data_IF_032078430950
#
_entry.id   IF_032078430950
#
_cell.length_a   1.000
_cell.length_b   1.000
_cell.length_c   1.000
_cell.angle_alpha   90.00
_cell.angle_beta   90.00
_cell.angle_gamma   90.00
#
_symmetry.space_group_name_H-M   'P 1'
#
loop_
_entity.id
_entity.type
_entity.pdbx_description
1 polymer ?
#
# COMPACT_ATOMS: atom_id res chain seq x y z
N UNK A 1 -38.72 -23.32 -8.34
CA UNK A 1 -38.10 -22.17 -8.83
C UNK A 1 -37.11 -22.92 -9.77
N UNK A 2 -37.59 -22.07 -11.37
CA UNK A 2 -36.89 -22.87 -12.68
C UNK A 2 -35.57 -22.52 -12.43
N UNK A 3 -34.42 -23.16 -12.39
CA UNK A 3 -32.81 -22.44 -12.68
C UNK A 3 -33.15 -22.18 -14.17
N UNK A 4 -32.98 -20.81 -14.50
CA UNK A 4 -32.41 -20.52 -15.79
C UNK A 4 -31.23 -20.99 -15.71
N UNK A 5 -30.87 -21.58 -17.60
CA UNK A 5 -29.83 -22.03 -17.92
C UNK A 5 -28.94 -20.76 -18.16
N UNK A 6 -27.41 -20.77 -17.78
CA UNK A 6 -26.84 -19.65 -17.78
C UNK A 6 -26.74 -19.98 -19.26
N UNK A 7 -26.76 -18.69 -20.15
CA UNK A 7 -26.63 -18.66 -21.60
C UNK A 7 -25.23 -18.09 -22.03
N UNK A 8 -24.23 -18.16 -22.63
CA UNK A 8 -23.25 -17.81 -23.14
C UNK A 8 -23.28 -16.83 -24.20
N UNK A 9 -24.19 -16.35 -24.76
CA UNK A 9 -24.75 -15.37 -25.99
C UNK A 9 -23.85 -14.30 -25.63
N UNK A 10 -23.50 -13.90 -24.24
CA UNK A 10 -23.05 -12.44 -23.37
C UNK A 10 -21.85 -12.57 -23.76
N UNK A 11 -21.28 -13.61 -23.73
CA UNK A 11 -19.63 -13.36 -23.03
C UNK A 11 -18.79 -12.77 -23.62
N UNK A 12 -19.09 -12.73 -25.07
CA UNK A 12 -18.03 -11.54 -26.03
C UNK A 12 -18.47 -10.23 -26.32
N UNK A 13 -20.03 -9.36 -25.41
CA UNK A 13 -20.38 -8.44 -25.39
C UNK A 13 -19.81 -7.84 -24.17
N UNK A 14 -18.78 -6.67 -24.56
CA UNK A 14 -18.53 -6.10 -23.35
C UNK A 14 -18.97 -4.79 -23.03
N UNK A 15 -20.07 -4.53 -23.33
CA UNK A 15 -21.26 -3.22 -23.33
C UNK A 15 -22.38 -4.31 -22.69
N UNK A 16 -22.55 -5.60 -22.09
CA UNK A 16 -23.64 -6.30 -21.61
C UNK A 16 -23.56 -6.18 -20.09
N UNK A 17 -24.57 -5.58 -19.47
CA UNK A 17 -24.45 -5.43 -17.98
C UNK A 17 -24.36 -7.54 -17.52
N UNK A 18 -23.64 -7.72 -16.42
CA UNK A 18 -23.26 -8.86 -15.74
C UNK A 18 -25.15 -9.67 -15.09
N UNK A 19 -24.89 -10.36 -15.44
CA UNK A 19 -26.50 -11.34 -15.39
C UNK A 19 -26.33 -11.57 -14.16
N UNK A 20 -27.45 -10.87 -13.85
CA UNK A 20 -27.43 -11.18 -11.65
C UNK A 20 -27.81 -12.48 -11.73
N UNK A 21 -26.83 -13.54 -11.37
CA UNK A 21 -27.10 -14.86 -10.67
C UNK A 21 -27.87 -15.07 -9.59
N UNK A 22 -27.52 -13.89 -8.51
CA UNK A 22 -27.85 -14.28 -7.14
C UNK A 22 -26.86 -14.45 -5.83
N UNK A 23 -25.90 -15.32 -7.26
CA UNK A 23 -24.86 -15.92 -6.22
C UNK A 23 -24.02 -15.02 -5.99
N UNK A 24 -23.59 -14.63 -4.27
CA UNK A 24 -22.82 -13.73 -4.19
C UNK A 24 -21.35 -13.91 -4.40
N UNK A 25 -20.73 -12.69 -5.37
CA UNK A 25 -19.81 -12.61 -5.75
C UNK A 25 -18.94 -12.22 -4.55
N UNK A 26 -18.03 -13.28 -4.93
CA UNK A 26 -16.70 -12.86 -3.19
C UNK A 26 -15.91 -11.61 -3.56
N UNK A 27 -16.05 -10.81 -3.02
CA UNK A 27 -15.43 -9.24 -3.20
C UNK A 27 -16.43 -8.30 -3.78
N UNK A 28 -17.38 -8.77 -3.92
CA UNK A 28 -18.45 -7.26 -3.86
C UNK A 28 -19.28 -6.68 -2.38
N UNK A 29 -18.13 -7.09 -1.53
CA UNK A 29 -18.10 -6.13 -0.42
C UNK A 29 -17.33 -5.23 -0.71
N UNK A 30 -17.74 -3.96 0.01
CA UNK A 30 -16.62 -2.61 0.23
C UNK A 30 -15.78 -3.21 1.30
N UNK A 31 -14.43 -3.62 0.75
CA UNK A 31 -13.25 -4.11 1.83
C UNK A 31 -13.31 -2.47 2.30
N UNK A 32 -13.15 -2.53 3.78
CA UNK A 32 -12.98 -1.01 4.64
C UNK A 32 -12.32 -0.74 4.25
N UNK A 33 -11.87 0.51 3.76
CA UNK A 33 -10.54 1.06 2.99
C UNK A 33 -9.37 1.46 4.32
N UNK A 34 -8.04 0.99 4.38
CA UNK A 34 -7.43 1.13 5.36
C UNK A 34 -7.74 2.80 5.58
N UNK A 35 -7.89 2.98 7.07
CA UNK A 35 -7.50 4.82 6.88
C UNK A 35 -6.27 5.63 6.44
N UNK A 36 -6.72 6.41 5.68
CA UNK A 36 -5.62 6.98 5.20
C UNK A 36 -4.47 7.25 6.01
N UNK A 37 -2.96 7.48 6.29
CA UNK A 37 -2.15 7.68 7.42
C UNK A 37 -2.73 9.82 7.12
N UNK A 38 -2.58 9.90 8.40
CA UNK A 38 -3.18 11.37 8.33
C UNK A 38 -2.05 12.15 8.50
N UNK A 39 -1.70 12.80 7.37
CA UNK A 39 -0.17 13.96 7.14
C UNK A 39 0.17 14.60 8.09
N UNK A 40 1.33 14.39 8.91
CA UNK A 40 1.84 15.99 9.82
C UNK A 40 1.80 17.09 9.50
N UNK A 41 1.37 17.92 10.11
CA UNK A 41 1.67 19.47 9.66
C UNK A 41 3.35 19.81 9.83
N UNK A 42 3.44 20.39 8.15
CA UNK A 42 5.16 20.17 8.37
C UNK A 42 5.82 19.26 7.26
N UNK A 43 5.04 17.98 7.35
CA UNK A 43 5.76 16.79 6.88
C UNK A 43 6.53 16.96 5.18
N UNK A 44 7.39 17.47 5.32
CA UNK A 44 8.14 17.12 3.71
C UNK A 44 8.78 15.68 3.50
N UNK A 45 8.30 15.42 2.48
CA UNK A 45 8.41 14.03 1.54
C UNK A 45 9.90 13.81 0.88
N UNK A 46 10.89 13.52 1.26
CA UNK A 46 12.17 12.81 0.53
C UNK A 46 12.06 11.68 -0.18
N UNK A 47 12.56 11.73 -1.30
CA UNK A 47 12.69 10.42 -2.06
C UNK A 47 14.41 9.84 -2.13
N UNK A 48 14.62 9.11 -1.42
CA UNK A 48 15.89 9.12 -1.21
C UNK A 48 16.24 7.57 -1.85
N UNK A 49 17.57 7.95 -2.94
CA UNK A 49 18.14 7.04 -3.82
C UNK A 49 19.36 6.21 -2.83
N UNK A 50 19.23 4.86 -2.46
CA UNK A 50 20.39 4.44 -1.83
C UNK A 50 20.95 3.00 -2.55
N UNK A 51 21.99 3.05 -2.67
CA UNK A 51 22.82 1.44 -2.91
C UNK A 51 22.16 -0.04 -2.25
N UNK A 52 22.15 -0.77 -2.96
CA UNK A 52 21.11 -1.82 -2.50
C UNK A 52 22.23 -2.59 -1.29
N UNK A 53 23.17 -2.00 -1.50
CA UNK A 53 23.93 -3.10 -0.18
C UNK A 53 23.38 -2.01 1.37
N UNK A 54 23.55 -1.20 1.16
CA UNK A 54 23.04 0.19 2.24
C UNK A 54 21.60 0.16 2.79
N UNK A 55 20.78 -0.11 1.50
CA UNK A 55 19.55 -0.48 2.02
C UNK A 55 18.98 -1.53 2.40
N UNK A 56 19.88 -3.01 2.12
CA UNK A 56 19.88 -4.19 2.35
C UNK A 56 20.53 -3.82 4.24
N UNK A 57 21.09 -2.96 4.58
CA UNK A 57 21.54 -2.88 5.73
C UNK A 57 20.59 -2.15 6.55
N UNK A 58 20.05 -1.45 6.23
CA UNK A 58 18.85 -0.37 7.04
C UNK A 58 17.65 -0.82 7.03
N UNK A 59 17.48 -2.40 6.30
CA UNK A 59 16.24 -2.69 6.40
C UNK A 59 16.31 -4.26 7.28
N UNK A 60 17.31 -4.95 7.29
CA UNK A 60 17.72 -5.92 8.64
C UNK A 60 18.08 -4.78 10.05
N UNK A 61 18.66 -3.74 10.12
CA UNK A 61 18.97 -2.91 11.21
C UNK A 61 17.52 -2.25 11.94
N UNK A 62 16.21 -1.99 10.53
CA UNK A 62 14.88 -1.47 11.01
C UNK A 62 14.35 -2.66 11.56
N UNK A 63 14.68 -3.97 11.60
CA UNK A 63 14.10 -5.19 11.98
C UNK A 63 14.33 -5.48 13.35
N UNK A 64 15.90 -5.73 13.57
CA UNK A 64 16.34 -5.17 14.43
C UNK A 64 15.97 -5.05 15.58
N UNK A 65 15.79 -3.54 15.33
CA UNK A 65 15.06 -2.35 16.34
C UNK A 65 14.24 -2.16 16.54
N UNK A 66 13.44 -2.65 15.70
CA UNK A 66 11.92 -2.79 15.97
C UNK A 66 11.17 -1.15 15.38
N UNK A 67 12.03 -0.19 14.89
CA UNK A 67 11.89 1.05 13.93
C UNK A 67 11.41 0.99 12.50
N UNK A 68 11.12 2.12 12.33
CA UNK A 68 10.65 1.81 10.39
C UNK A 68 11.90 2.50 9.99
N UNK A 69 12.09 2.54 8.98
CA UNK A 69 13.32 2.97 8.08
C UNK A 69 13.28 5.04 7.91
N UNK A 70 12.39 5.13 8.39
CA UNK A 70 11.94 6.58 8.12
C UNK A 70 12.31 7.56 9.80
N UNK A 71 12.23 6.00 10.75
CA UNK A 71 12.72 6.92 12.29
C UNK A 71 14.07 6.87 12.02
N UNK A 72 14.52 5.76 11.67
CA UNK A 72 16.09 5.83 11.64
C UNK A 72 16.68 6.72 10.89
N UNK A 73 16.61 7.36 9.53
CA UNK A 73 17.16 8.08 8.91
C UNK A 73 16.52 9.37 8.99
N UNK A 74 15.66 9.60 10.05
CA UNK A 74 14.83 11.08 10.62
C UNK A 74 15.97 11.62 11.72
N UNK A 75 16.37 10.28 12.80
CA UNK A 75 17.55 10.34 13.90
C UNK A 75 18.63 10.63 13.36
N UNK A 76 19.37 9.59 12.43
CA UNK A 76 20.70 10.03 11.97
C UNK A 76 20.35 10.97 11.14
N UNK A 77 19.84 11.60 10.48
CA UNK A 77 19.95 13.18 9.96
C UNK A 77 20.07 14.22 10.77
N UNK A 78 19.00 14.09 12.03
CA UNK A 78 18.69 15.04 12.90
C UNK A 78 20.45 14.91 13.81
N UNK A 79 21.04 13.87 14.35
CA UNK A 79 22.28 13.96 14.97
C UNK A 79 23.46 14.16 13.92
N UNK A 80 23.37 14.41 12.55
CA UNK A 80 24.04 14.73 11.91
C UNK A 80 24.24 16.10 11.46
N UNK A 81 23.01 16.62 12.03
CA UNK A 81 23.35 18.54 11.63
C UNK A 81 23.14 19.09 13.06
N UNK A 82 22.86 18.62 14.18
CA UNK A 82 23.44 18.86 15.07
C UNK A 82 24.99 18.60 15.51
N UNK A 83 25.70 17.64 14.83
CA UNK A 83 26.66 17.68 14.94
C UNK A 83 28.02 18.46 14.08
N UNK A 84 26.65 19.43 13.08
CA UNK A 84 27.63 19.87 12.06
C UNK A 84 27.12 21.65 12.58
N UNK A 85 26.31 21.55 13.39
CA UNK A 85 25.58 22.58 13.84
C UNK A 85 24.68 23.93 12.99
N UNK A 86 24.50 22.93 11.71
CA UNK A 86 23.18 23.22 10.69
C UNK A 86 22.30 23.14 10.52
#
# INVERSE_FOLDING_TARGET
MAKKAVSLEGLLDTTAKPTETGIPQRGAGQMPTPPKPVKREGEKRLTLALDGATYRRLRLHAVEVDQTHQDILERALTEYLDRANA
#
